data_IF_714877809480
#
_entry.id   IF_714877809480
#
_cell.length_a   1.000
_cell.length_b   1.000
_cell.length_c   1.000
_cell.angle_alpha   90.00
_cell.angle_beta   90.00
_cell.angle_gamma   90.00
#
_symmetry.space_group_name_H-M   'P 1'
#
loop_
_entity.id
_entity.type
_entity.pdbx_description
1 polymer ?
#
# COMPACT_ATOMS: atom_id res chain seq x y z
N UNK A 1 15.70 -10.46 11.21
CA UNK A 1 15.72 -8.71 10.63
C UNK A 1 14.16 -8.53 10.08
N UNK A 2 13.50 -7.64 10.45
CA UNK A 2 12.20 -7.07 9.55
C UNK A 2 12.93 -6.20 8.77
N UNK A 3 12.23 -5.86 7.68
CA UNK A 3 12.48 -4.72 6.70
C UNK A 3 11.31 -4.13 5.91
N UNK A 4 11.48 -2.73 5.86
CA UNK A 4 10.10 -2.19 5.01
C UNK A 4 10.03 -2.99 3.72
N UNK A 5 8.71 -2.87 3.52
CA UNK A 5 8.40 -3.30 2.17
C UNK A 5 7.34 -2.04 1.43
N UNK A 6 7.59 -1.72 0.08
CA UNK A 6 7.65 -0.92 -1.16
C UNK A 6 6.19 -1.14 -1.91
N UNK A 7 5.34 -1.19 -2.19
CA UNK A 7 5.07 -1.00 -3.20
C UNK A 7 4.28 -0.26 -4.20
N UNK A 8 4.40 0.09 -5.37
CA UNK A 8 4.00 1.47 -6.11
C UNK A 8 3.45 0.40 -7.22
N UNK A 9 2.28 1.47 -7.66
CA UNK A 9 1.68 1.37 -9.18
C UNK A 9 1.46 2.48 -9.90
N UNK A 10 1.95 2.33 -10.89
CA UNK A 10 1.27 4.02 -11.85
C UNK A 10 0.02 3.66 -12.31
N UNK A 11 -0.69 4.53 -12.55
CA UNK A 11 -2.36 4.73 -12.75
C UNK A 11 -2.40 6.14 -13.76
N UNK A 12 -2.37 6.08 -14.29
CA UNK A 12 -2.66 7.45 -15.56
C UNK A 12 -1.16 8.31 -15.51
N UNK A 13 -1.64 9.66 -14.92
CA UNK A 13 -0.24 10.35 -14.42
C UNK A 13 -0.23 10.61 -12.80
N UNK A 14 -0.91 9.30 -12.44
CA UNK A 14 -0.86 9.45 -10.99
C UNK A 14 -0.18 8.18 -10.01
N UNK A 15 1.11 8.68 -8.88
CA UNK A 15 1.62 7.42 -8.72
C UNK A 15 1.20 6.88 -7.30
N UNK A 16 0.90 5.65 -7.18
CA UNK A 16 -0.10 5.26 -5.78
C UNK A 16 1.65 4.18 -4.88
N UNK A 17 1.70 4.55 -3.93
CA UNK A 17 3.13 4.05 -3.03
C UNK A 17 2.21 3.49 -1.47
N UNK A 18 2.73 2.10 -1.31
CA UNK A 18 2.31 2.11 -0.25
C UNK A 18 3.31 1.13 0.84
N UNK A 19 3.99 2.10 1.52
CA UNK A 19 5.33 1.72 2.77
C UNK A 19 4.66 0.97 3.87
N UNK A 20 4.87 -0.18 4.23
CA UNK A 20 4.95 -1.14 5.49
C UNK A 20 6.01 -0.90 6.32
N UNK A 21 5.85 -0.25 7.16
CA UNK A 21 7.17 -0.72 7.99
C UNK A 21 7.38 -2.43 8.66
N UNK A 22 8.65 -2.47 9.36
CA UNK A 22 8.77 -3.69 9.89
C UNK A 22 7.90 -4.50 11.25
N UNK A 23 8.01 -5.42 11.23
CA UNK A 23 7.11 -5.88 12.11
C UNK A 23 5.37 -5.51 12.20
N UNK A 24 4.94 -5.81 13.22
CA UNK A 24 3.54 -5.41 14.07
C UNK A 24 3.77 -4.01 14.71
N UNK A 25 4.46 -2.99 14.79
CA UNK A 25 4.84 -1.60 15.48
C UNK A 25 4.77 -1.09 13.92
N UNK A 26 5.43 -1.48 13.04
CA UNK A 26 5.56 -0.21 11.48
C UNK A 26 4.31 0.19 11.05
N UNK A 27 4.50 1.32 10.73
CA UNK A 27 3.32 1.48 10.31
C UNK A 27 3.30 1.56 8.25
N UNK A 28 2.06 1.66 8.48
CA UNK A 28 1.68 1.60 6.55
C UNK A 28 1.07 3.32 6.34
N UNK A 29 1.79 3.69 5.18
CA UNK A 29 1.56 4.79 4.74
C UNK A 29 0.84 4.01 3.02
N UNK A 30 -0.09 5.02 2.53
CA UNK A 30 -0.59 5.45 1.65
C UNK A 30 -0.46 6.94 1.22
N UNK A 31 0.67 6.37 -0.28
CA UNK A 31 1.12 7.68 -0.53
C UNK A 31 -0.06 7.91 -2.18
N UNK A 32 -0.20 9.30 -2.46
CA UNK A 32 -0.55 9.48 -3.58
C UNK A 32 0.27 10.70 -3.94
N UNK A 33 1.50 10.82 -5.43
CA UNK A 33 2.19 11.53 -6.08
C UNK A 33 2.88 12.09 -5.01
N UNK A 34 3.88 10.93 -4.01
CA UNK A 34 4.27 11.11 -3.23
C UNK A 34 4.05 11.82 -1.96
N UNK A 35 2.97 12.38 -1.56
CA UNK A 35 2.32 12.65 -0.58
C UNK A 35 1.36 11.68 0.41
N UNK A 36 1.45 11.67 1.32
CA UNK A 36 0.94 10.61 2.50
C UNK A 36 -0.77 11.10 2.51
N UNK A 37 -1.62 10.38 2.08
CA UNK A 37 -2.71 10.80 2.06
C UNK A 37 -3.51 9.72 3.66
N UNK A 38 -2.96 8.42 3.81
CA UNK A 38 -3.51 7.94 5.18
C UNK A 38 -2.57 6.86 5.74
N UNK A 39 -2.27 7.01 7.26
CA UNK A 39 -1.22 6.11 7.86
C UNK A 39 -2.31 5.21 9.30
N UNK A 40 -1.19 4.52 9.08
CA UNK A 40 -2.09 3.25 10.02
C UNK A 40 -1.10 3.10 10.93
N UNK A 41 -1.05 3.76 12.42
CA UNK A 41 0.13 3.15 12.87
C UNK A 41 0.32 2.08 13.61
N UNK A 42 -0.71 1.39 13.60
CA UNK A 42 -0.33 -0.54 14.12
C UNK A 42 -1.22 -1.09 13.40
N UNK A 43 -1.10 -2.26 13.09
CA UNK A 43 -1.86 -2.92 11.68
C UNK A 43 -1.31 -4.63 12.70
N UNK A 44 -2.13 -5.33 12.67
CA UNK A 44 -1.33 -6.91 13.08
C UNK A 44 -1.69 -7.69 11.79
N UNK A 45 -1.41 -8.84 11.85
CA UNK A 45 -1.74 -9.99 10.68
C UNK A 45 -3.21 -10.27 10.30
N UNK A 46 -3.61 -10.30 8.95
CA UNK A 46 -3.88 -10.06 8.47
C UNK A 46 -4.27 -8.96 6.84
N UNK A 47 -5.70 -8.58 6.66
CA UNK A 47 -5.15 -7.65 5.86
C UNK A 47 -6.02 -6.29 6.77
N UNK A 48 -5.55 -5.52 6.22
CA UNK A 48 -5.30 -3.67 6.34
C UNK A 48 -6.18 -3.17 5.27
N UNK A 49 -7.30 -2.24 5.38
CA UNK A 49 -7.52 -1.77 3.94
C UNK A 49 -7.60 0.00 4.20
N UNK A 50 -6.89 0.57 3.53
CA UNK A 50 -6.91 2.22 3.35
C UNK A 50 -7.27 2.64 2.22
N UNK A 51 -8.15 4.00 2.29
CA UNK A 51 -9.00 4.33 1.18
C UNK A 51 -8.02 6.29 0.64
N UNK A 52 -8.61 5.89 -0.32
CA UNK A 52 -7.71 6.75 -1.21
C UNK A 52 -8.28 7.84 -1.87
N UNK A 53 -7.85 8.83 -2.59
CA UNK A 53 -8.82 9.62 -3.70
C UNK A 53 -7.60 9.80 -4.55
N UNK A 54 -7.96 9.58 -6.06
CA UNK A 54 -6.52 9.98 -7.22
C UNK A 54 -7.38 11.46 -7.00
N UNK A 55 -6.78 12.56 -7.32
CA UNK A 55 -6.95 13.81 -7.63
C UNK A 55 -6.95 14.66 -9.21
N UNK A 56 -8.34 13.22 -9.61
CA UNK A 56 -8.77 13.79 -11.21
C UNK A 56 -10.00 15.10 -10.32
N UNK A 57 -10.39 14.70 -11.64
CA UNK A 57 -11.80 15.74 -11.62
C UNK A 57 -12.47 15.11 -12.97
N UNK A 58 -13.73 13.99 -12.14
CA UNK A 58 -13.92 14.41 -10.55
C UNK A 58 -12.89 13.54 -9.83
N UNK A 59 -12.70 13.47 -8.52
CA UNK A 59 -12.45 12.36 -8.11
C UNK A 59 -11.90 11.08 -7.85
N UNK A 60 -11.42 10.26 -8.23
CA UNK A 60 -11.54 9.04 -8.34
C UNK A 60 -11.03 8.42 -7.06
N UNK A 61 -12.07 7.18 -6.22
CA UNK A 61 -11.95 6.46 -5.38
C UNK A 61 -11.30 5.53 -5.48
N UNK A 62 -10.21 4.90 -4.28
CA UNK A 62 -9.89 3.64 -4.41
C UNK A 62 -9.22 3.18 -2.94
N UNK A 63 -9.57 1.77 -3.55
CA UNK A 63 -8.82 0.69 -1.59
C UNK A 63 -7.79 0.01 -2.11
N UNK A 64 -7.06 0.45 -0.92
CA UNK A 64 -5.81 -0.50 -0.83
C UNK A 64 -5.74 -1.49 0.11
N UNK A 65 -5.87 -2.81 -0.15
CA UNK A 65 -5.32 -3.66 0.82
C UNK A 65 -4.56 -4.48 0.81
N UNK A 66 -3.94 -4.20 2.12
CA UNK A 66 -2.26 -4.41 2.82
C UNK A 66 -2.74 -6.16 3.35
N UNK A 67 -1.99 -6.87 2.70
CA UNK A 67 -2.15 -8.36 3.42
C UNK A 67 -0.76 -8.85 4.36
N UNK A 68 -0.77 -9.16 5.77
CA UNK A 68 -0.04 -9.69 6.40
C UNK A 68 0.09 -10.63 6.85
N UNK A 69 0.38 -12.08 6.48
CA UNK A 69 0.34 -12.97 6.32
C UNK A 69 1.10 -13.41 7.93
N UNK A 70 0.23 -14.61 8.67
CA UNK A 70 0.91 -14.62 10.01
C UNK A 70 2.46 -15.48 9.98
N UNK A 71 2.58 -16.41 8.94
CA UNK A 71 4.02 -16.92 8.43
C UNK A 71 4.87 -16.03 8.57
N UNK A 72 6.33 -16.34 9.02
CA UNK A 72 6.93 -15.30 9.46
C UNK A 72 7.75 -15.43 8.10
N UNK A 73 7.68 -16.39 6.77
CA UNK A 73 8.74 -16.05 5.90
C UNK A 73 7.84 -16.02 4.53
N UNK A 74 6.57 -15.72 5.02
CA UNK A 74 5.48 -15.12 3.20
C UNK A 74 5.72 -13.97 3.73
N UNK A 75 5.72 -13.25 2.90
CA UNK A 75 5.89 -11.54 2.24
C UNK A 75 4.25 -11.14 1.99
N UNK A 76 4.70 -9.79 2.65
CA UNK A 76 2.91 -9.47 2.75
C UNK A 76 2.81 -8.72 0.90
N UNK A 77 1.37 -9.00 1.10
CA UNK A 77 1.20 -8.59 -0.22
C UNK A 77 0.26 -7.10 -0.02
N UNK A 78 0.29 -6.83 -1.10
CA UNK A 78 -0.84 -5.23 -1.29
C UNK A 78 -1.24 -5.55 -2.80
N UNK A 79 -3.16 -4.80 -2.86
CA UNK A 79 -3.67 -5.05 -3.89
C UNK A 79 -4.28 -3.89 -4.06
N UNK A 80 -4.85 -3.28 -5.19
CA UNK A 80 -5.63 -1.71 -5.15
C UNK A 80 -6.76 -2.05 -6.01
N UNK A 81 -8.01 -1.67 -5.49
CA UNK A 81 -9.17 -1.51 -6.48
C UNK A 81 -9.32 -0.15 -6.73
N UNK A 82 -9.63 -0.25 -7.84
CA UNK A 82 -10.23 1.23 -8.83
C UNK A 82 -10.76 1.19 -9.74
N UNK A 83 -11.82 1.25 -10.04
CA UNK A 83 -13.22 1.05 -10.88
C UNK A 83 -13.60 -0.37 -10.79
N UNK A 84 -13.71 -0.51 -10.14
CA UNK A 84 -14.42 -2.14 -9.51
C UNK A 84 -13.37 -3.62 -10.20
N UNK A 85 -11.63 -2.61 -10.52
CA UNK A 85 -11.20 -3.69 -11.29
C UNK A 85 -10.00 -3.45 -9.98
N UNK A 86 -9.56 -4.56 -9.34
CA UNK A 86 -8.44 -5.06 -8.30
C UNK A 86 -7.27 -5.71 -9.09
N UNK A 87 -6.27 -4.98 -8.72
CA UNK A 87 -4.84 -4.81 -9.55
C UNK A 87 -3.86 -5.59 -8.46
N UNK A 88 -2.98 -6.27 -8.69
CA UNK A 88 -1.87 -6.54 -7.77
C UNK A 88 -0.63 -5.22 -7.53
N UNK A 89 0.03 -4.71 -6.73
CA UNK A 89 0.84 -3.78 -6.57
C UNK A 89 2.16 -4.89 -6.18
N UNK A 90 3.07 -4.44 -7.70
CA UNK A 90 4.40 -4.90 -7.01
C UNK A 90 4.79 -4.16 -6.43
N UNK A 91 6.10 -5.09 -5.67
CA UNK A 91 7.06 -4.66 -4.40
C UNK A 91 8.38 -3.92 -5.08
N UNK A 92 9.02 -2.91 -4.71
CA UNK A 92 9.88 -2.49 -5.17
C UNK A 92 10.86 -2.19 -4.33
N UNK A 93 12.44 -2.79 -4.78
CA UNK A 93 13.18 -2.80 -3.94
C UNK A 93 14.11 -1.58 -4.05
N UNK A 94 14.58 -0.85 -3.28
CA UNK A 94 15.11 0.30 -3.10
C UNK A 94 16.88 -0.72 -3.28
N UNK A 95 17.78 -0.35 -4.28
CA UNK A 95 18.84 -0.97 -4.59
C UNK A 95 19.95 0.46 -3.70
N UNK A 96 20.57 -0.04 -3.02
CA UNK A 96 21.50 0.68 -1.95
C UNK A 96 22.78 -0.08 -1.54
#
# INVERSE_FOLDING_TARGET
MSRNHHFHLDRGDHSITVNVGPGRTGGIELLVDGKVIEYRREHGTGTTVLNGQLPDDPARAFVVRVHQPHLVRVKPGCTLELDGVELPMPERYTAF
#
